data_IF_761382627569
#
_entry.id   IF_761382627569
#
_cell.length_a   1.000
_cell.length_b   1.000
_cell.length_c   1.000
_cell.angle_alpha   90.00
_cell.angle_beta   90.00
_cell.angle_gamma   90.00
#
_symmetry.space_group_name_H-M   'P 1'
#
loop_
_entity.id
_entity.type
_entity.pdbx_description
1 polymer ?
#
# COMPACT_ATOMS: atom_id res chain seq x y z
N UNK A 1 -17.45 -16.76 10.67
CA UNK A 1 -17.39 -14.94 11.03
C UNK A 1 -15.60 -14.79 11.30
N UNK A 2 -14.71 -15.87 11.82
CA UNK A 2 -12.91 -15.80 11.95
C UNK A 2 -12.62 -15.95 11.04
N UNK A 3 -12.99 -16.54 9.78
CA UNK A 3 -11.94 -16.49 8.48
C UNK A 3 -12.24 -15.46 7.73
N UNK A 4 -13.34 -14.58 7.76
CA UNK A 4 -13.64 -13.69 6.80
C UNK A 4 -13.11 -12.27 7.51
N UNK A 5 -12.59 -12.00 9.16
CA UNK A 5 -11.95 -11.16 9.51
C UNK A 5 -10.40 -11.56 9.11
N UNK A 6 -9.88 -12.48 8.89
CA UNK A 6 -8.13 -12.83 8.97
C UNK A 6 -7.99 -12.49 7.34
N UNK A 7 -9.29 -12.98 6.69
CA UNK A 7 -9.26 -12.40 5.28
C UNK A 7 -9.21 -11.27 4.63
N UNK A 8 -10.17 -10.31 5.47
CA UNK A 8 -9.83 -8.76 5.30
C UNK A 8 -8.33 -7.98 6.08
N UNK A 9 -7.89 -8.48 7.16
CA UNK A 9 -6.96 -8.17 7.61
C UNK A 9 -5.71 -8.59 6.36
N UNK A 10 -5.79 -9.99 6.02
CA UNK A 10 -4.54 -9.85 5.00
C UNK A 10 -4.96 -9.34 3.99
N UNK A 11 -5.93 -9.15 3.79
CA UNK A 11 -6.42 -7.79 2.35
C UNK A 11 -5.71 -5.96 2.36
N UNK A 12 -5.81 -5.56 3.86
CA UNK A 12 -5.65 -4.90 4.24
C UNK A 12 -4.07 -4.95 4.22
N UNK A 13 -3.17 -5.94 4.37
CA UNK A 13 -1.81 -6.34 4.55
C UNK A 13 -1.28 -5.81 3.12
N UNK A 14 -1.57 -7.10 2.13
CA UNK A 14 -1.21 -7.41 0.76
C UNK A 14 -1.45 -6.38 -0.10
N UNK A 15 -2.67 -6.05 0.01
CA UNK A 15 -3.48 -4.96 -1.12
C UNK A 15 -2.19 -3.83 -1.53
N UNK A 16 -2.02 -3.31 -0.48
CA UNK A 16 -1.20 -1.81 -0.64
C UNK A 16 0.30 -2.14 -1.42
N UNK A 17 0.72 -3.90 -1.11
CA UNK A 17 2.24 -3.59 -1.58
C UNK A 17 1.92 -3.98 -2.91
N UNK A 18 0.78 -4.67 -3.62
CA UNK A 18 0.34 -5.39 -4.77
C UNK A 18 0.03 -3.81 -5.56
N UNK A 19 -0.85 -3.27 -5.29
CA UNK A 19 -1.01 -2.23 -6.21
C UNK A 19 -0.11 -1.03 -6.34
N UNK A 20 1.10 -1.01 -5.26
CA UNK A 20 2.65 -0.20 -5.43
C UNK A 20 3.01 -0.49 -6.38
N UNK A 21 3.83 -1.86 -6.15
CA UNK A 21 4.19 -2.99 -7.32
C UNK A 21 3.87 -2.87 -8.20
N UNK A 22 2.42 -3.15 -8.92
CA UNK A 22 2.01 -2.58 -9.95
C UNK A 22 2.09 -1.42 -10.92
N UNK A 23 2.08 -0.21 -9.23
CA UNK A 23 2.12 1.29 -10.13
C UNK A 23 3.86 1.13 -10.70
N UNK A 24 4.40 0.66 -9.90
CA UNK A 24 5.89 1.24 -10.03
C UNK A 24 6.60 0.10 -10.50
N UNK A 25 6.10 -0.73 -11.42
CA UNK A 25 6.40 -1.43 -12.47
C UNK A 25 5.85 -0.91 -13.92
N UNK A 26 4.76 -0.52 -14.04
CA UNK A 26 4.24 0.32 -15.17
C UNK A 26 4.66 1.48 -14.94
N UNK A 27 5.26 2.15 -14.40
CA UNK A 27 5.49 3.54 -13.92
C UNK A 27 6.83 3.64 -14.79
N UNK A 28 7.87 2.44 -14.14
CA UNK A 28 9.24 2.40 -14.80
C UNK A 28 9.74 1.87 -15.92
N UNK A 29 8.58 0.87 -16.74
CA UNK A 29 9.00 0.09 -17.66
C UNK A 29 8.20 0.52 -19.07
N UNK A 30 8.76 0.58 -20.47
CA UNK A 30 10.23 0.85 -20.39
C UNK A 30 11.15 1.83 -19.93
N UNK A 31 10.32 3.28 -20.20
CA UNK A 31 10.93 4.78 -19.72
C UNK A 31 10.51 5.34 -18.73
N UNK A 32 11.32 5.85 -17.92
CA UNK A 32 10.40 7.18 -16.70
C UNK A 32 9.62 8.13 -17.43
N UNK A 33 8.50 7.41 -17.24
CA UNK A 33 7.34 8.84 -17.51
C UNK A 33 6.40 9.34 -16.92
N UNK A 34 6.91 8.64 -15.04
CA UNK A 34 6.11 9.27 -14.04
C UNK A 34 7.28 9.93 -13.33
N UNK A 35 6.62 11.47 -12.00
CA UNK A 35 6.90 12.46 -11.75
C UNK A 35 6.96 11.91 -10.63
N UNK A 36 7.38 12.48 -9.24
CA UNK A 36 7.62 12.86 -7.90
C UNK A 36 6.22 12.66 -7.28
N UNK A 37 5.64 13.82 -7.84
CA UNK A 37 4.10 13.85 -7.68
C UNK A 37 3.34 12.70 -8.10
N UNK A 38 3.39 12.16 -9.18
CA UNK A 38 2.72 10.47 -9.11
C UNK A 38 3.30 9.34 -8.48
N UNK A 39 4.07 9.45 -8.28
CA UNK A 39 4.49 8.36 -7.03
C UNK A 39 4.36 8.71 -5.77
N UNK A 40 3.65 9.93 -5.88
CA UNK A 40 3.09 10.44 -4.23
C UNK A 40 1.33 10.01 -3.98
N UNK A 41 0.75 10.09 -5.43
CA UNK A 41 -0.34 9.52 -6.05
C UNK A 41 -0.56 8.22 -5.56
N UNK A 42 0.09 7.39 -6.27
CA UNK A 42 0.80 5.98 -6.25
C UNK A 42 0.79 5.48 -4.69
N UNK A 43 0.82 6.16 -3.97
CA UNK A 43 1.30 5.75 -2.96
C UNK A 43 -0.06 6.03 -1.87
N UNK A 44 -0.34 6.98 -1.84
CA UNK A 44 -1.77 7.42 -1.71
C UNK A 44 -2.90 6.01 -1.96
N UNK A 45 -3.07 5.77 -3.15
CA UNK A 45 -4.24 4.91 -3.83
C UNK A 45 -3.42 3.64 -3.30
N UNK A 46 -2.41 3.09 -3.39
CA UNK A 46 -1.75 1.88 -2.43
C UNK A 46 -2.49 1.83 -0.80
N UNK A 47 -1.98 2.95 0.17
CA UNK A 47 -2.61 3.41 1.52
C UNK A 47 -4.59 2.85 1.42
N UNK A 48 -4.95 3.85 0.19
CA UNK A 48 -6.34 3.69 0.07
C UNK A 48 -6.83 2.04 0.00
N UNK A 49 -6.26 1.38 -1.05
CA UNK A 49 -6.35 0.18 -1.05
C UNK A 49 -6.66 -0.65 0.14
N UNK A 50 -5.60 -0.81 0.58
CA UNK A 50 -6.02 -1.40 2.37
C UNK A 50 -6.82 -0.97 2.85
N UNK A 51 -7.00 0.33 3.17
CA UNK A 51 -7.69 0.81 3.90
C UNK A 51 -8.99 0.62 3.72
N UNK A 52 -9.36 0.42 2.79
CA UNK A 52 -10.55 -0.75 2.34
C UNK A 52 -11.12 -1.68 2.83
N UNK A 53 -10.36 -2.73 2.65
CA UNK A 53 -10.12 -4.28 3.92
C UNK A 53 -10.11 -3.64 5.34
N UNK A 54 -9.57 -2.73 5.31
CA UNK A 54 -9.88 -2.28 7.20
C UNK A 54 -10.87 -1.86 7.79
N UNK A 55 -11.66 -0.80 6.49
CA UNK A 55 -12.73 -0.45 7.15
C UNK A 55 -14.14 -1.55 7.11
N UNK A 56 -13.53 -2.45 6.29
CA UNK A 56 -15.17 -3.66 6.38
C UNK A 56 -14.58 -4.52 7.55
N UNK A 57 -14.11 -4.47 8.09
CA UNK A 57 -13.63 -5.40 9.38
C UNK A 57 -15.48 -4.87 10.10
N UNK A 58 -15.43 -6.18 10.75
CA UNK A 58 -16.75 -6.75 11.67
C UNK A 58 -16.76 -5.96 13.42
N UNK A 59 -15.75 -4.82 13.69
CA UNK A 59 -15.24 -3.99 14.76
C UNK A 59 -16.00 -3.10 14.80
N UNK A 60 -16.27 -2.64 16.14
CA UNK A 60 -16.66 -1.08 16.64
C UNK A 60 -16.25 0.03 15.79
N UNK A 61 -16.70 1.14 14.95
CA UNK A 61 -16.23 1.98 14.25
C UNK A 61 -14.81 2.86 15.02
N UNK A 62 -14.99 2.94 16.69
CA UNK A 62 -14.41 3.36 17.03
C UNK A 62 -12.83 2.92 17.05
N UNK A 63 -12.85 1.63 16.93
CA UNK A 63 -11.62 0.48 16.57
C UNK A 63 -11.34 0.79 15.32
N UNK A 64 -11.88 0.73 14.41
CA UNK A 64 -11.71 1.01 13.13
C UNK A 64 -11.39 2.26 12.65
N UNK A 65 -11.34 3.45 13.51
CA UNK A 65 -10.99 4.48 13.35
C UNK A 65 -9.36 4.79 13.95
N UNK A 66 -9.43 4.03 15.53
CA UNK A 66 -7.83 3.98 15.24
C UNK A 66 -7.05 3.33 14.79
N UNK A 67 -7.39 2.05 14.26
CA UNK A 67 -6.90 1.46 13.39
C UNK A 67 -6.21 1.87 12.33
N UNK A 68 -7.04 2.59 11.36
CA UNK A 68 -7.07 3.86 10.68
C UNK A 68 -5.84 4.66 10.70
N UNK A 69 -5.78 5.38 12.27
CA UNK A 69 -4.50 6.03 12.53
C UNK A 69 -3.96 5.39 12.45
N UNK A 70 -3.30 4.53 13.02
CA UNK A 70 -2.14 3.88 13.55
C UNK A 70 -1.86 2.76 12.08
N UNK A 71 -2.72 2.76 11.20
CA UNK A 71 -2.27 2.03 10.08
C UNK A 71 -1.71 2.72 8.88
N UNK A 72 -2.02 3.72 8.90
CA UNK A 72 -1.61 5.57 7.82
C UNK A 72 -0.35 5.48 8.12
N UNK A 73 0.19 5.73 9.16
CA UNK A 73 1.98 6.09 9.40
C UNK A 73 2.56 4.76 9.03
N UNK A 74 2.25 3.64 9.50
CA UNK A 74 2.84 2.13 9.54
C UNK A 74 3.17 1.58 7.98
N UNK A 75 1.53 1.69 7.66
CA UNK A 75 1.71 0.93 5.88
C UNK A 75 2.49 2.28 5.10
N UNK A 76 2.52 3.70 5.15
CA UNK A 76 2.82 5.07 4.54
C UNK A 76 4.28 4.63 4.43
N UNK A 77 4.95 4.28 5.88
CA UNK A 77 6.35 4.18 5.85
C UNK A 77 6.75 2.70 5.63
N UNK A 78 5.92 1.93 5.87
CA UNK A 78 6.49 0.47 5.03
C UNK A 78 6.75 0.34 3.60
N UNK A 79 5.80 1.19 2.93
CA UNK A 79 5.39 1.36 1.40
C UNK A 79 6.58 2.07 0.69
N UNK A 80 6.90 3.73 1.61
CA UNK A 80 8.15 3.60 1.47
C UNK A 80 9.38 3.12 1.38
N UNK A 81 9.82 2.20 2.18
CA UNK A 81 11.01 1.52 2.24
C UNK A 81 11.14 0.51 1.06
N UNK A 82 9.68 -0.34 1.14
CA UNK A 82 9.44 -1.17 0.14
C UNK A 82 9.42 -0.92 -1.73
N UNK A 83 9.07 0.20 -1.64
CA UNK A 83 9.10 1.10 -3.28
C UNK A 83 10.71 1.83 -3.53
N UNK A 84 11.67 1.89 -2.39
CA UNK A 84 12.67 1.95 -2.95
C UNK A 84 13.72 0.51 -2.79
N UNK A 85 13.58 -0.43 -2.09
CA UNK A 85 14.23 -1.53 -2.17
C UNK A 85 13.41 -2.44 -3.55
N UNK A 86 11.92 -1.78 -4.08
CA UNK A 86 11.75 -2.35 -5.67
C UNK A 86 11.99 -2.08 -6.74
N UNK A 87 12.58 -0.95 -6.11
CA UNK A 87 13.18 -0.17 -7.81
C UNK A 87 14.07 -0.10 -7.68
N UNK A 88 15.40 -0.45 -6.76
CA UNK A 88 16.48 -1.16 -6.78
C UNK A 88 16.87 -2.38 -7.25
N UNK A 89 15.93 -3.29 -6.76
CA UNK A 89 15.91 -4.95 -6.80
C UNK A 89 15.54 -5.16 -8.41
N UNK A 90 14.21 -4.69 -8.38
CA UNK A 90 13.86 -5.16 -9.92
C UNK A 90 13.93 -4.29 -11.31
N UNK A 91 14.67 -2.90 -11.15
CA UNK A 91 15.27 -2.11 -11.92
C UNK A 91 16.67 -2.09 -11.80
N UNK A 92 17.43 -2.25 -11.17
CA UNK A 92 18.64 -2.00 -10.89
C UNK A 92 19.44 -0.40 -10.72
N UNK A 93 18.10 0.39 -10.23
CA UNK A 93 17.89 1.38 -10.30
C UNK A 93 17.79 2.38 -8.54
N UNK A 94 19.28 1.92 -8.01
CA UNK A 94 19.34 2.24 -6.60
C UNK A 94 19.56 4.06 -6.79
N UNK A 95 18.71 4.85 -6.10
CA UNK A 95 18.78 6.25 -6.03
C UNK A 95 20.46 6.11 -5.92
#
# INVERSE_FOLDING_TARGET
MRYKAACLMLGAVVAPFLTISAYLYFSRWPTRWFTATSDYIGLGLSVAAGMAFLLRLPVLVRWRALAAVVYLPTIGAALVFYSLMFVGAVFNDWL
#
